data_IF_283838065234
#
_entry.id   IF_283838065234
#
_cell.length_a   1.000
_cell.length_b   1.000
_cell.length_c   1.000
_cell.angle_alpha   90.00
_cell.angle_beta   90.00
_cell.angle_gamma   90.00
#
_symmetry.space_group_name_H-M   'P 1'
#
loop_
_entity.id
_entity.type
_entity.pdbx_description
1 polymer ?
#
# COMPACT_ATOMS: atom_id res chain seq x y z
N UNK A 1 -8.34 -21.48 -10.40
CA UNK A 1 -9.24 -20.84 -8.87
C UNK A 1 -9.28 -21.62 -7.87
N UNK A 2 -8.15 -21.39 -7.07
CA UNK A 2 -8.90 -22.16 -5.59
C UNK A 2 -9.78 -21.44 -4.73
N UNK A 3 -10.57 -21.88 -4.97
CA UNK A 3 -12.12 -21.05 -3.97
C UNK A 3 -11.47 -21.46 -2.39
N UNK A 4 -11.75 -20.20 -1.48
CA UNK A 4 -11.24 -19.92 -0.40
C UNK A 4 -13.04 -20.38 0.64
N UNK A 5 -12.91 -21.22 0.91
CA UNK A 5 -14.39 -21.93 1.87
C UNK A 5 -14.20 -21.98 2.57
N UNK A 6 -15.26 -20.70 3.33
CA UNK A 6 -14.74 -20.86 5.17
C UNK A 6 -16.11 -22.03 5.67
N UNK A 7 -15.34 -23.42 6.05
CA UNK A 7 -16.69 -24.50 7.18
C UNK A 7 -16.35 -24.22 7.89
N UNK A 8 -18.14 -23.24 8.38
CA UNK A 8 -18.23 -23.55 9.91
C UNK A 8 -19.05 -25.00 10.49
N UNK A 9 -17.86 -25.98 10.31
CA UNK A 9 -18.55 -26.91 11.29
C UNK A 9 -18.80 -26.60 12.60
N UNK A 10 -20.24 -27.12 12.75
CA UNK A 10 -20.95 -26.99 14.31
C UNK A 10 -19.63 -27.50 15.16
N UNK A 11 -18.94 -26.70 16.59
CA UNK A 11 -18.22 -27.10 17.00
C UNK A 11 -16.68 -27.05 16.95
N UNK A 12 -16.17 -25.16 16.98
CA UNK A 12 -15.04 -25.45 18.05
C UNK A 12 -13.33 -24.97 17.28
N UNK A 13 -13.76 -25.07 15.77
CA UNK A 13 -12.09 -24.89 15.04
C UNK A 13 -12.31 -23.59 14.28
N UNK A 14 -11.81 -22.67 13.63
CA UNK A 14 -11.86 -21.58 12.34
C UNK A 14 -10.28 -22.11 12.04
N UNK A 15 -10.69 -22.42 10.66
CA UNK A 15 -9.44 -23.05 9.95
C UNK A 15 -9.43 -21.48 8.59
N UNK A 16 -8.08 -20.92 8.70
CA UNK A 16 -7.63 -20.26 7.77
C UNK A 16 -6.50 -21.22 6.93
N UNK A 17 -7.10 -21.37 5.42
CA UNK A 17 -5.74 -22.03 4.70
C UNK A 17 -5.09 -21.03 3.64
N UNK A 18 -3.43 -21.17 4.02
CA UNK A 18 -2.50 -21.17 3.12
C UNK A 18 -1.65 -22.20 3.84
N UNK A 19 -0.27 -22.24 3.46
CA UNK A 19 0.25 -23.33 3.10
C UNK A 19 0.65 -23.98 4.96
N UNK A 20 0.10 -22.77 5.80
CA UNK A 20 0.41 -23.17 7.65
C UNK A 20 -1.29 -23.20 7.92
N UNK A 21 -1.28 -24.19 8.75
CA UNK A 21 -2.92 -23.64 9.18
C UNK A 21 -2.85 -23.57 10.69
N UNK A 22 -3.47 -22.67 10.38
CA UNK A 22 -3.61 -21.55 12.19
C UNK A 22 -5.04 -21.96 12.71
N UNK A 23 -4.81 -22.96 13.67
CA UNK A 23 -5.87 -23.65 14.66
C UNK A 23 -6.46 -22.73 15.76
N UNK A 24 -7.62 -21.84 15.50
CA UNK A 24 -8.16 -21.23 17.11
C UNK A 24 -8.74 -21.88 18.01
N UNK A 25 -8.35 -21.77 19.43
CA UNK A 25 -8.86 -23.06 20.27
C UNK A 25 -9.15 -21.96 21.39
N UNK A 26 -10.57 -22.31 21.22
CA UNK A 26 -11.80 -21.42 22.10
C UNK A 26 -11.12 -21.52 23.29
N UNK A 27 -10.87 -20.02 24.41
CA UNK A 27 -10.13 -20.44 25.60
C UNK A 27 -11.66 -19.05 26.28
N UNK A 28 -11.10 -19.08 27.58
CA UNK A 28 -11.56 -18.04 28.43
C UNK A 28 -10.54 -16.77 28.39
N UNK A 29 -11.46 -15.53 27.99
CA UNK A 29 -10.30 -14.45 28.03
C UNK A 29 -9.89 -13.92 29.28
N UNK A 30 -8.28 -13.54 29.42
CA UNK A 30 -7.69 -13.53 31.09
C UNK A 30 -7.41 -11.85 30.75
N UNK A 31 -7.91 -11.30 31.63
CA UNK A 31 -6.99 -10.06 31.73
C UNK A 31 -5.39 -9.70 31.30
N UNK A 32 -5.23 -9.37 29.93
CA UNK A 32 -3.79 -9.11 29.18
C UNK A 32 -4.21 -7.71 28.66
N UNK A 33 -3.13 -7.10 28.84
CA UNK A 33 -2.34 -6.02 27.75
C UNK A 33 -1.38 -6.20 26.68
N UNK A 34 -1.84 -5.83 25.24
CA UNK A 34 -1.07 -6.27 24.42
C UNK A 34 -0.75 -5.01 23.57
N UNK A 35 0.94 -4.91 23.02
CA UNK A 35 0.81 -3.91 22.34
C UNK A 35 0.89 -4.18 20.28
N UNK A 36 -0.52 -3.79 20.08
CA UNK A 36 -0.10 -3.54 18.31
C UNK A 36 0.65 -3.45 17.38
N UNK A 37 0.74 -3.79 16.67
CA UNK A 37 1.61 -2.72 15.80
C UNK A 37 0.80 -1.48 15.18
N UNK A 38 1.89 -0.91 14.44
CA UNK A 38 1.14 0.39 13.48
C UNK A 38 0.39 0.39 12.49
N UNK A 39 -0.94 1.31 12.33
CA UNK A 39 -1.23 1.09 11.29
C UNK A 39 -0.97 0.93 10.18
N UNK A 40 -1.49 -0.08 9.11
CA UNK A 40 -0.98 -0.08 7.83
C UNK A 40 -1.84 1.01 7.03
N UNK A 41 -3.05 1.54 7.22
CA UNK A 41 -4.08 2.77 6.50
C UNK A 41 -2.86 3.76 7.06
N UNK A 42 -2.62 4.10 8.09
CA UNK A 42 -1.99 5.71 8.26
C UNK A 42 -0.75 5.13 7.65
N UNK A 43 -0.03 4.24 7.98
CA UNK A 43 1.77 4.03 7.37
C UNK A 43 1.64 4.60 6.32
N UNK A 44 0.57 4.33 4.96
CA UNK A 44 0.31 4.76 3.64
C UNK A 44 0.39 6.04 3.48
N UNK A 45 -1.10 6.66 4.22
CA UNK A 45 -0.76 8.19 4.14
C UNK A 45 0.36 9.14 4.96
N UNK A 46 0.87 8.77 5.96
CA UNK A 46 1.84 9.61 6.42
C UNK A 46 2.79 9.31 5.52
N UNK A 47 3.66 8.31 4.90
CA UNK A 47 4.30 8.21 3.95
C UNK A 47 4.29 9.00 2.93
N UNK A 48 3.06 9.12 2.40
CA UNK A 48 2.60 9.79 1.33
C UNK A 48 2.95 11.18 1.42
N UNK A 49 1.61 11.83 2.85
CA UNK A 49 1.55 13.41 3.34
C UNK A 49 3.82 13.05 3.60
N UNK A 50 3.96 13.19 4.31
CA UNK A 50 5.77 13.53 4.40
C UNK A 50 5.99 13.53 3.24
N UNK A 51 6.33 12.56 2.02
CA UNK A 51 6.66 12.63 0.62
C UNK A 51 6.19 14.03 0.11
N UNK A 52 5.23 14.53 -0.15
CA UNK A 52 4.47 16.03 -0.28
C UNK A 52 5.06 16.96 0.33
N UNK A 53 5.31 16.83 1.38
CA UNK A 53 5.98 17.87 2.17
C UNK A 53 7.45 18.17 1.67
N UNK A 54 7.29 19.86 2.22
CA UNK A 54 8.39 20.27 1.19
C UNK A 54 10.18 20.68 2.27
N UNK A 55 10.18 18.98 3.20
CA UNK A 55 11.07 19.01 4.43
C UNK A 55 11.51 17.90 4.81
N UNK A 56 12.30 17.54 5.98
CA UNK A 56 12.70 16.57 6.89
C UNK A 56 11.60 16.27 7.69
N UNK A 57 10.44 15.18 7.48
CA UNK A 57 9.88 14.47 8.74
C UNK A 57 10.44 13.15 9.22
N UNK A 58 10.03 13.05 10.27
CA UNK A 58 10.17 11.89 11.37
C UNK A 58 8.72 11.18 11.53
N UNK A 59 8.68 9.69 10.95
CA UNK A 59 7.88 9.39 11.53
C UNK A 59 8.31 7.79 12.47
N UNK A 60 7.44 7.61 13.53
CA UNK A 60 7.51 6.39 14.74
C UNK A 60 6.87 5.44 14.18
N UNK A 61 6.89 4.46 14.43
CA UNK A 61 5.82 2.95 14.63
C UNK A 61 5.23 2.68 12.90
N UNK A 62 6.27 2.90 12.20
CA UNK A 62 5.60 2.77 10.88
C UNK A 62 5.61 1.05 10.45
N UNK A 63 4.26 0.60 9.95
CA UNK A 63 4.08 -0.54 9.92
C UNK A 63 4.84 -0.83 8.77
N UNK A 64 5.45 -2.16 9.31
CA UNK A 64 6.88 -2.67 7.92
C UNK A 64 5.95 -4.34 7.78
N UNK A 65 5.01 -3.98 6.64
CA UNK A 65 4.05 -4.69 6.00
C UNK A 65 4.59 -4.62 4.07
N UNK A 66 4.25 -5.96 3.45
CA UNK A 66 4.82 -6.01 2.00
C UNK A 66 4.09 -4.51 1.13
N UNK A 67 2.64 -4.44 2.16
CA UNK A 67 1.73 -3.08 1.02
C UNK A 67 2.33 -1.92 1.45
N UNK A 68 3.15 -1.62 2.41
CA UNK A 68 3.77 -0.67 3.29
C UNK A 68 4.99 -0.33 2.73
N UNK A 69 6.18 -1.53 2.89
CA UNK A 69 7.05 -1.27 2.10
C UNK A 69 7.29 -1.26 0.38
N UNK A 70 6.17 -2.10 -0.37
CA UNK A 70 6.25 -1.10 -1.29
C UNK A 70 5.66 0.00 -1.56
N UNK A 71 4.52 0.82 -0.96
CA UNK A 71 4.65 2.20 -0.98
C UNK A 71 6.18 2.94 -0.78
N UNK A 72 6.52 2.42 -0.23
CA UNK A 72 7.90 3.20 0.54
C UNK A 72 9.13 2.66 -0.40
N UNK A 73 9.06 2.13 -1.26
CA UNK A 73 9.85 1.26 -2.84
C UNK A 73 8.98 2.30 -3.89
N UNK A 74 7.87 2.68 -3.92
CA UNK A 74 7.51 3.39 -5.16
C UNK A 74 7.74 5.21 -4.72
N UNK A 75 7.97 5.58 -3.87
CA UNK A 75 8.22 6.69 -3.65
C UNK A 75 9.81 7.08 -3.72
N UNK A 76 10.45 5.82 -3.13
CA UNK A 76 12.23 6.06 -3.60
C UNK A 76 12.07 5.85 -4.87
N UNK A 77 11.58 5.24 -5.50
CA UNK A 77 11.75 5.34 -7.23
C UNK A 77 11.37 6.66 -7.63
N UNK A 78 10.45 7.35 -6.83
CA UNK A 78 10.11 8.51 -7.35
C UNK A 78 10.92 9.25 -6.79
N UNK A 79 11.93 9.60 -6.59
CA UNK A 79 13.02 10.47 -6.28
C UNK A 79 12.89 10.61 -4.59
N UNK A 80 11.91 10.20 -3.80
CA UNK A 80 11.56 10.19 -2.13
C UNK A 80 12.98 9.76 -1.39
N UNK A 81 13.68 10.61 -0.62
CA UNK A 81 14.98 10.27 0.06
C UNK A 81 13.94 9.33 1.53
N UNK A 82 13.97 8.29 1.83
CA UNK A 82 13.65 7.72 2.80
C UNK A 82 14.58 6.72 3.61
N UNK A 83 15.11 6.90 4.93
CA UNK A 83 16.18 6.02 5.85
C UNK A 83 14.86 5.60 6.94
N UNK A 84 15.15 4.23 7.25
CA UNK A 84 14.43 3.40 8.21
C UNK A 84 15.59 3.10 9.34
N UNK A 85 15.68 3.67 10.77
CA UNK A 85 16.31 2.74 11.54
C UNK A 85 15.53 2.71 12.56
N UNK A 86 15.55 1.43 13.27
CA UNK A 86 14.44 0.92 14.08
C UNK A 86 12.94 1.12 14.17
N UNK A 87 12.47 1.50 15.23
CA UNK A 87 11.13 1.99 14.64
C UNK A 87 11.08 2.94 13.88
N UNK A 88 11.55 3.98 13.44
CA UNK A 88 12.12 5.35 13.24
C UNK A 88 12.24 5.56 11.30
N UNK A 89 11.20 5.85 10.88
CA UNK A 89 11.35 6.19 9.45
C UNK A 89 11.14 7.73 9.10
N UNK A 90 12.62 7.93 8.55
CA UNK A 90 13.02 9.60 7.71
C UNK A 90 12.21 9.55 6.54
N UNK A 91 12.01 11.02 6.42
CA UNK A 91 11.20 10.93 4.94
C UNK A 91 12.02 12.60 4.82
N UNK A 92 12.51 12.79 3.43
CA UNK A 92 12.56 14.01 3.09
C UNK A 92 11.82 14.12 1.84
N UNK A 93 10.82 15.10 1.77
CA UNK A 93 9.44 15.38 1.28
C UNK A 93 10.72 16.31 0.02
N UNK A 94 9.39 16.00 -0.80
CA UNK A 94 9.58 16.47 -2.54
C UNK A 94 8.81 17.86 -3.06
N UNK A 95 8.09 18.15 -2.24
CA UNK A 95 7.07 19.36 -2.40
C UNK A 95 6.45 19.44 -3.65
N UNK A 96 6.03 18.15 -3.80
CA UNK A 96 5.01 17.90 -4.81
C UNK A 96 5.68 17.18 -6.32
N UNK A 97 6.86 17.76 -6.15
CA UNK A 97 8.09 17.17 -7.46
C UNK A 97 8.51 16.25 -7.55
N UNK A 98 7.47 15.52 -7.87
CA UNK A 98 8.16 13.80 -8.02
C UNK A 98 9.30 12.96 -9.18
N UNK A 99 10.47 12.70 -9.26
CA UNK A 99 11.22 12.14 -10.46
C UNK A 99 10.71 11.41 -11.06
N UNK A 100 10.47 10.97 -12.93
CA UNK A 100 10.59 10.16 -13.70
C UNK A 100 11.02 8.91 -13.18
N UNK A 101 10.19 7.93 -13.10
CA UNK A 101 10.65 6.28 -12.99
C UNK A 101 10.54 5.68 -14.78
N UNK A 102 12.12 5.62 -14.57
CA UNK A 102 12.26 4.65 -15.88
C UNK A 102 11.64 2.76 -15.88
N UNK A 103 11.59 2.21 -14.92
CA UNK A 103 10.93 1.19 -14.57
C UNK A 103 9.24 1.42 -13.73
N UNK A 104 8.08 0.35 -14.56
CA UNK A 104 6.95 0.41 -13.84
C UNK A 104 7.21 -0.15 -12.09
N UNK A 105 6.15 0.54 -11.30
CA UNK A 105 6.36 0.49 -10.14
C UNK A 105 5.58 -0.81 -9.82
N UNK A 106 5.62 -1.33 -9.01
CA UNK A 106 4.92 -2.73 -8.93
C UNK A 106 4.68 -2.82 -7.66
N UNK A 107 3.34 -2.65 -7.37
CA UNK A 107 2.26 -2.70 -5.86
C UNK A 107 2.04 -3.88 -5.71
N UNK A 108 2.30 -5.09 -5.87
CA UNK A 108 1.67 -6.66 -5.82
C UNK A 108 0.04 -6.38 -5.59
N UNK A 109 -0.34 -6.65 -4.41
CA UNK A 109 -1.76 -6.61 -4.63
C UNK A 109 -2.35 -5.73 -3.21
N UNK A 110 -1.48 -4.33 -3.43
CA UNK A 110 -2.13 -3.35 -2.38
C UNK A 110 -2.76 -2.06 -3.41
N UNK A 111 -4.13 -2.48 -3.10
CA UNK A 111 -4.92 -1.80 -3.97
C UNK A 111 -5.26 -0.27 -3.03
N UNK A 112 -4.68 -0.15 -2.23
CA UNK A 112 -4.48 1.12 -1.46
C UNK A 112 -3.11 2.09 -1.67
N UNK A 113 -1.88 1.36 -2.00
CA UNK A 113 -0.91 1.82 -2.73
C UNK A 113 -0.86 2.31 -4.20
N UNK A 114 -1.84 1.91 -5.01
CA UNK A 114 -2.00 1.42 -6.29
C UNK A 114 -2.66 2.85 -6.37
N UNK A 115 -4.07 3.20 -5.71
CA UNK A 115 -4.94 4.60 -5.75
C UNK A 115 -4.18 5.67 -5.40
N UNK A 116 -3.49 5.62 -4.25
CA UNK A 116 -2.64 6.70 -3.92
C UNK A 116 -1.39 7.32 -4.61
N UNK A 117 -0.90 6.46 -5.24
CA UNK A 117 0.25 6.44 -6.00
C UNK A 117 -0.07 7.04 -7.36
N UNK A 118 -1.29 6.40 -7.78
CA UNK A 118 -1.84 6.87 -8.96
C UNK A 118 -2.06 8.23 -8.83
N UNK A 119 -2.93 9.08 -8.22
CA UNK A 119 -2.84 10.20 -7.84
C UNK A 119 -1.47 11.27 -7.84
N UNK A 120 -0.52 10.69 -7.00
CA UNK A 120 0.68 11.66 -6.48
C UNK A 120 1.77 11.03 -8.22
N UNK A 121 1.56 10.18 -8.63
CA UNK A 121 2.22 9.86 -10.25
C UNK A 121 1.44 11.62 -10.93
N UNK A 122 0.21 11.85 -10.99
CA UNK A 122 0.16 13.23 -11.75
C UNK A 122 0.40 14.45 -10.90
N UNK A 123 1.37 14.02 -10.28
CA UNK A 123 2.24 15.96 -9.84
C UNK A 123 3.92 15.25 -10.32
N UNK A 124 4.06 13.93 -10.78
CA UNK A 124 5.08 13.88 -11.37
C UNK A 124 5.81 14.22 -12.70
N UNK A 125 7.09 14.09 -13.20
CA UNK A 125 7.26 14.72 -14.64
C UNK A 125 7.42 13.43 -15.53
N UNK A 126 6.88 13.39 -16.42
CA UNK A 126 6.78 12.47 -17.21
C UNK A 126 5.80 11.17 -17.21
N UNK A 127 5.78 10.12 -17.64
CA UNK A 127 4.94 8.98 -17.66
C UNK A 127 5.09 7.91 -16.33
N UNK A 128 4.25 7.34 -15.79
CA UNK A 128 4.24 6.68 -14.76
C UNK A 128 3.58 5.66 -15.13
N UNK A 129 4.29 4.15 -14.90
CA UNK A 129 3.53 2.93 -15.24
C UNK A 129 2.96 2.14 -13.78
N UNK A 130 2.25 2.13 -13.44
CA UNK A 130 2.00 1.49 -12.06
C UNK A 130 1.12 -0.13 -12.29
N UNK A 131 2.18 -1.07 -11.65
CA UNK A 131 1.85 -2.29 -12.20
C UNK A 131 1.80 -3.30 -10.23
N UNK A 132 1.16 -4.09 -10.90
CA UNK A 132 0.79 -5.42 -9.68
C UNK A 132 0.62 -7.12 -9.97
N UNK A 133 -0.08 -7.71 -8.64
CA UNK A 133 -0.31 -9.09 -9.08
C UNK A 133 -1.49 -9.15 -10.44
N UNK A 134 -1.97 -10.44 -10.87
CA UNK A 134 -2.69 -10.26 -11.69
C UNK A 134 -4.38 -9.75 -11.47
N UNK A 135 -4.26 -10.47 -9.72
CA UNK A 135 -5.06 -10.11 -9.14
C UNK A 135 -5.60 -8.61 -9.03
N UNK A 136 -4.32 -8.20 -8.60
CA UNK A 136 -4.41 -6.84 -8.62
C UNK A 136 -4.72 -5.98 -9.82
N UNK A 137 -4.55 -6.42 -11.03
CA UNK A 137 -4.74 -5.77 -12.61
C UNK A 137 -6.16 -6.05 -13.04
N UNK A 138 -6.97 -6.86 -12.16
CA UNK A 138 -8.23 -7.36 -12.03
C UNK A 138 -9.55 -5.99 -11.47
N UNK A 139 -8.75 -5.49 -10.24
CA UNK A 139 -9.50 -4.64 -9.49
C UNK A 139 -9.46 -3.00 -10.15
N UNK A 140 -11.08 -2.88 -10.17
CA UNK A 140 -11.51 -1.46 -11.11
C UNK A 140 -10.63 -0.61 -9.85
N UNK A 141 -10.22 0.25 -11.40
CA UNK A 141 -9.55 1.88 -10.84
C UNK A 141 -10.23 3.07 -11.51
N UNK A 142 -11.66 2.91 -12.63
CA UNK A 142 -11.91 3.99 -13.59
C UNK A 142 -12.15 5.04 -12.97
N UNK A 143 -12.95 5.11 -11.99
CA UNK A 143 -13.76 5.86 -11.48
C UNK A 143 -12.42 7.24 -11.08
N UNK A 144 -10.96 6.83 -10.60
CA UNK A 144 -9.90 7.67 -10.47
C UNK A 144 -9.57 8.15 -11.40
N UNK A 145 -9.46 7.34 -12.39
CA UNK A 145 -9.03 7.49 -14.03
C UNK A 145 -10.18 8.95 -14.52
N UNK A 146 -11.38 8.54 -14.24
CA UNK A 146 -11.86 9.68 -14.82
C UNK A 146 -11.91 10.94 -13.94
N UNK A 147 -11.84 10.93 -12.68
CA UNK A 147 -11.57 12.33 -11.92
C UNK A 147 -10.34 12.31 -12.47
N UNK A 148 -8.83 11.93 -12.87
CA UNK A 148 -8.10 12.42 -13.16
C UNK A 148 -8.17 13.44 -14.36
N UNK A 149 -8.85 12.52 -15.36
CA UNK A 149 -9.31 13.08 -16.54
C UNK A 149 -9.95 14.33 -16.70
N UNK A 150 -11.01 14.31 -15.57
CA UNK A 150 -11.55 15.51 -15.27
C UNK A 150 -11.18 17.08 -14.40
N UNK A 151 -9.60 17.07 -14.48
CA UNK A 151 -8.77 17.93 -14.14
C UNK A 151 -7.46 17.75 -15.07
N UNK A 152 -7.70 17.09 -16.69
CA UNK A 152 -6.75 17.30 -17.56
C UNK A 152 -5.76 16.25 -17.39
N UNK A 153 -5.73 15.71 -16.37
CA UNK A 153 -4.22 14.68 -16.61
C UNK A 153 -4.71 13.52 -17.37
N UNK A 154 -3.35 13.21 -18.10
CA UNK A 154 -4.16 11.79 -19.33
C UNK A 154 -3.05 10.49 -18.26
N UNK A 155 -4.40 9.90 -17.63
CA UNK A 155 -4.41 8.59 -17.46
C UNK A 155 -5.26 7.12 -17.92
N UNK A 156 -4.59 6.38 -18.15
CA UNK A 156 -4.96 5.21 -18.59
C UNK A 156 -5.12 3.95 -18.25
N UNK A 157 -5.88 3.05 -18.00
CA UNK A 157 -5.86 1.46 -17.81
C UNK A 157 -5.10 0.94 -19.11
N UNK A 158 -4.10 0.07 -19.68
CA UNK A 158 -3.35 -0.15 -20.57
C UNK A 158 -4.25 -1.74 -21.07
N UNK A 159 -4.88 -2.05 -19.74
CA UNK A 159 -5.49 -3.78 -19.52
C UNK A 159 -7.08 -3.66 -19.85
N UNK A 160 -7.56 -2.37 -20.25
CA UNK A 160 -9.18 -1.83 -19.96
C UNK A 160 -9.62 -2.05 -18.90
N UNK A 161 -9.45 -2.60 -17.37
CA UNK A 161 -10.06 -3.12 -16.27
C UNK A 161 -9.48 -1.56 -15.27
#
# INVERSE_FOLDING_TARGET
MKSCSIILKHRKDIRISGDKVIQIKQQAIKDCSIIVPGSKSYTHRLLIATALSAGKCIIDNCLKSEDTLLTMKALRQMGVKIEEKDNITTVWGKNGKFDPCKEPIYLANSGTSMRLLTGIAALGEGIYTLTGTKRMQERPIQDLLDGLSQINISAKSIKGT
#
